data_IF_711559333527
#
_entry.id   IF_711559333527
#
_cell.length_a   1.000
_cell.length_b   1.000
_cell.length_c   1.000
_cell.angle_alpha   90.00
_cell.angle_beta   90.00
_cell.angle_gamma   90.00
#
_symmetry.space_group_name_H-M   'P 1'
#
loop_
_entity.id
_entity.type
_entity.pdbx_description
1 polymer ?
#
# COMPACT_ATOMS: atom_id res chain seq x y z
N UNK A 1 -13.75 -21.70 -7.13
CA UNK A 1 -12.62 -21.49 -6.52
C UNK A 1 -12.24 -20.06 -7.12
N UNK A 2 -11.91 -19.03 -7.27
CA UNK A 2 -11.52 -17.88 -7.99
C UNK A 2 -9.87 -17.48 -7.75
N UNK A 3 -9.18 -16.93 -8.53
CA UNK A 3 -7.77 -17.11 -8.47
C UNK A 3 -7.21 -16.04 -9.57
N UNK A 4 -6.35 -15.39 -8.85
CA UNK A 4 -5.83 -14.22 -9.83
C UNK A 4 -4.08 -14.63 -9.97
N UNK A 5 -3.68 -14.39 -11.33
CA UNK A 5 -2.39 -14.59 -11.66
C UNK A 5 -1.58 -13.28 -11.89
N UNK A 6 -0.39 -13.30 -11.24
CA UNK A 6 -0.02 -12.21 -11.15
C UNK A 6 0.81 -12.01 -12.76
N UNK A 7 1.07 -10.84 -13.02
CA UNK A 7 2.19 -11.30 -14.67
C UNK A 7 3.79 -11.28 -14.50
N UNK A 8 3.90 -11.13 -13.53
CA UNK A 8 5.32 -11.01 -13.48
C UNK A 8 5.95 -12.33 -12.77
N UNK A 9 7.30 -13.16 -13.15
CA UNK A 9 7.82 -13.92 -11.85
C UNK A 9 8.18 -13.55 -10.95
N UNK A 10 8.81 -14.66 -9.82
CA UNK A 10 9.55 -14.72 -8.92
C UNK A 10 9.50 -13.46 -7.71
N UNK A 11 7.88 -13.07 -7.84
CA UNK A 11 7.42 -11.65 -6.89
C UNK A 11 7.40 -12.44 -5.65
N UNK A 12 7.85 -12.23 -4.51
CA UNK A 12 7.57 -12.72 -3.13
C UNK A 12 6.54 -11.44 -2.22
N UNK A 13 5.22 -11.92 -2.46
CA UNK A 13 3.75 -11.65 -1.67
C UNK A 13 3.82 -11.86 -0.31
N UNK A 14 4.66 -11.01 0.69
CA UNK A 14 5.11 -11.48 1.60
C UNK A 14 3.88 -11.00 3.30
N UNK A 15 2.95 -10.03 2.70
CA UNK A 15 2.45 -9.27 3.66
C UNK A 15 1.07 -8.94 2.95
N UNK A 16 0.05 -8.67 3.65
CA UNK A 16 -1.42 -8.39 2.41
C UNK A 16 -1.99 -7.20 3.87
N UNK A 17 -2.28 -6.16 3.13
CA UNK A 17 -3.32 -4.86 3.82
C UNK A 17 -4.60 -4.78 3.02
N UNK A 18 -5.41 -4.14 3.98
CA UNK A 18 -6.95 -3.93 3.48
C UNK A 18 -7.01 -2.22 2.92
N UNK A 19 -7.24 -2.03 1.99
CA UNK A 19 -7.62 -0.89 1.44
C UNK A 19 -8.33 0.17 2.82
N UNK A 20 -9.17 -0.18 3.41
CA UNK A 20 -9.93 -0.13 4.11
C UNK A 20 -10.48 -1.12 5.66
N UNK A 21 -10.06 -0.81 6.44
CA UNK A 21 -10.56 -1.46 7.62
C UNK A 21 -11.54 -0.61 9.23
N UNK A 22 -12.04 -1.17 10.07
CA UNK A 22 -12.40 -0.73 11.29
C UNK A 22 -11.73 0.92 11.92
N UNK A 23 -10.55 1.11 11.72
CA UNK A 23 -10.25 2.70 11.52
C UNK A 23 -11.38 3.85 10.88
N UNK A 24 -11.98 3.21 9.87
CA UNK A 24 -12.24 4.08 9.07
C UNK A 24 -13.75 4.01 9.68
N UNK A 25 -14.22 3.85 10.75
CA UNK A 25 -15.82 3.49 11.38
C UNK A 25 -17.02 4.77 11.14
N UNK A 26 -16.43 5.71 11.18
CA UNK A 26 -17.38 6.78 10.52
C UNK A 26 -17.26 7.88 9.45
N UNK A 27 -16.65 6.96 8.52
CA UNK A 27 -17.09 6.82 7.54
C UNK A 27 -17.31 5.47 6.36
N UNK A 28 -19.00 5.47 6.13
CA UNK A 28 -19.89 4.59 5.36
C UNK A 28 -19.65 4.26 3.79
N UNK A 29 -18.93 5.56 3.23
CA UNK A 29 -18.29 5.35 1.68
C UNK A 29 -17.17 4.63 1.76
N UNK A 30 -17.12 4.30 2.45
CA UNK A 30 -15.21 3.39 2.33
C UNK A 30 -15.77 1.93 3.14
N UNK A 31 -15.48 0.82 1.69
CA UNK A 31 -15.18 0.03 1.53
C UNK A 31 -14.22 -1.22 1.50
N UNK A 32 -14.11 -2.28 2.39
CA UNK A 32 -13.31 -3.02 2.33
C UNK A 32 -12.77 -4.01 0.81
N UNK A 33 -12.77 -3.53 -0.22
CA UNK A 33 -12.88 -4.19 -1.53
C UNK A 33 -11.54 -4.98 -1.53
N UNK A 34 -10.85 -3.89 -1.69
CA UNK A 34 -9.34 -4.25 -1.93
C UNK A 34 -7.85 -4.48 -1.12
N UNK A 35 -7.64 -5.76 -1.39
CA UNK A 35 -6.10 -6.33 -0.66
C UNK A 35 -4.76 -5.32 -1.41
N UNK A 36 -4.30 -4.88 -0.61
CA UNK A 36 -2.73 -4.40 -1.25
C UNK A 36 -1.26 -5.62 -0.76
N UNK A 37 -0.75 -6.04 -1.55
CA UNK A 37 -0.08 -7.02 -1.50
C UNK A 37 1.46 -6.15 -1.76
N UNK A 38 2.41 -5.64 -1.31
CA UNK A 38 3.44 -5.52 -1.40
C UNK A 38 4.35 -7.04 -1.43
N UNK A 39 5.31 -6.65 -2.40
CA UNK A 39 6.12 -8.29 -3.15
C UNK A 39 7.97 -7.40 -2.80
N UNK A 40 8.33 -8.26 -1.72
CA UNK A 40 9.38 -7.94 -0.83
C UNK A 40 10.29 -7.80 -1.67
N UNK A 41 10.66 -8.39 -2.77
CA UNK A 41 12.06 -9.22 -3.12
C UNK A 41 12.02 -8.32 -4.27
N UNK A 42 10.88 -7.47 -5.04
CA UNK A 42 10.81 -7.39 -6.53
C UNK A 42 10.42 -5.46 -6.77
N UNK A 43 10.33 -5.78 -5.03
CA UNK A 43 9.74 -3.75 -4.88
C UNK A 43 8.36 -3.71 -5.48
N UNK A 44 7.96 -4.90 -6.16
CA UNK A 44 6.25 -4.59 -6.86
C UNK A 44 5.26 -4.28 -5.53
N UNK A 45 4.12 -3.61 -6.29
CA UNK A 45 2.88 -3.68 -4.81
C UNK A 45 1.81 -4.27 -6.34
N UNK A 46 1.27 -4.70 -5.69
CA UNK A 46 -0.26 -5.41 -6.39
C UNK A 46 -1.30 -4.73 -5.49
N UNK A 47 -2.70 -4.56 -5.99
CA UNK A 47 -3.52 -3.89 -5.66
C UNK A 47 -4.81 -4.87 -6.16
N UNK A 48 -5.45 -6.10 -5.50
CA UNK A 48 -6.48 -6.89 -6.34
C UNK A 48 -7.52 -5.91 -5.84
N UNK A 49 -8.73 -6.77 -6.67
CA UNK A 49 -10.00 -6.14 -6.28
C UNK A 49 -10.59 -7.64 -5.81
N UNK A 50 -11.45 -7.68 -4.63
CA UNK A 50 -11.76 -8.83 -4.29
C UNK A 50 -13.45 -9.07 -3.60
N UNK A 51 -14.07 -7.51 -4.18
CA UNK A 51 -15.19 -7.28 -3.68
C UNK A 51 -16.56 -8.63 -4.16
N UNK A 52 -15.87 -8.75 -5.56
CA UNK A 52 -16.54 -9.95 -5.93
C UNK A 52 -15.95 -11.46 -6.04
N UNK A 53 -16.10 -12.05 -4.93
CA UNK A 53 -15.19 -13.40 -4.28
C UNK A 53 -15.56 -14.61 -5.24
N UNK A 54 -16.23 -14.15 -6.40
CA UNK A 54 -16.38 -14.91 -7.59
C UNK A 54 -15.40 -14.25 -9.11
N UNK A 55 -15.04 -13.40 -8.95
CA UNK A 55 -14.19 -12.50 -10.14
C UNK A 55 -13.43 -11.37 -9.38
N UNK A 56 -12.58 -12.20 -8.73
CA UNK A 56 -11.30 -11.31 -7.96
C UNK A 56 -10.31 -11.16 -9.29
N UNK A 57 -9.93 -9.78 -9.63
CA UNK A 57 -9.18 -9.35 -10.60
C UNK A 57 -7.87 -8.19 -10.05
N UNK A 58 -7.09 -8.38 -10.80
CA UNK A 58 -5.65 -7.63 -10.41
C UNK A 58 -6.06 -6.07 -10.99
N UNK A 59 -6.30 -5.28 -10.47
CA UNK A 59 -6.60 -4.10 -11.05
C UNK A 59 -5.33 -3.01 -11.28
N UNK A 60 -4.23 -2.95 -10.36
CA UNK A 60 -3.62 -2.02 -10.29
C UNK A 60 -1.93 -3.10 -9.85
N UNK A 61 -0.83 -2.36 -10.69
CA UNK A 61 0.47 -2.70 -10.49
C UNK A 61 1.07 -1.41 -10.28
N UNK A 62 1.72 -1.37 -8.91
CA UNK A 62 2.57 -0.16 -8.95
C UNK A 62 3.91 -1.18 -9.19
N UNK A 63 4.66 -0.35 -10.52
CA UNK A 63 6.31 -1.02 -10.57
C UNK A 63 7.18 -0.35 -10.04
N UNK A 64 8.18 -0.72 -9.53
CA UNK A 64 9.11 -0.99 -9.15
C UNK A 64 10.15 0.52 -9.44
N UNK A 65 10.00 0.90 -11.02
CA UNK A 65 10.51 2.15 -11.08
C UNK A 65 10.35 3.71 -10.44
N UNK A 66 9.11 3.23 -9.96
CA UNK A 66 8.07 3.97 -9.19
C UNK A 66 9.02 4.61 -7.72
N UNK A 67 8.78 3.42 -6.67
CA UNK A 67 9.50 3.62 -5.97
C UNK A 67 10.95 3.74 -5.58
N UNK A 68 12.01 3.43 -6.69
CA UNK A 68 13.22 3.82 -7.11
C UNK A 68 12.98 5.18 -7.49
N UNK A 69 12.67 6.04 -7.99
CA UNK A 69 12.60 7.36 -7.87
C UNK A 69 12.47 8.02 -6.64
N UNK A 70 12.08 7.58 -5.82
CA UNK A 70 12.28 8.26 -3.90
C UNK A 70 13.37 7.06 -3.55
N UNK A 71 14.26 6.65 -4.08
CA UNK A 71 15.36 5.93 -3.44
C UNK A 71 14.22 4.73 -1.85
N UNK A 72 13.90 4.37 -2.35
CA UNK A 72 12.93 3.68 -1.39
C UNK A 72 12.80 1.90 -2.18
N UNK A 73 12.71 0.94 -1.82
CA UNK A 73 12.44 -0.40 -2.21
C UNK A 73 12.02 -1.17 -0.53
N UNK A 74 11.98 -2.58 -0.82
CA UNK A 74 11.19 -3.79 0.05
C UNK A 74 9.70 -3.42 0.83
N UNK A 75 9.08 -3.33 -0.06
CA UNK A 75 7.68 -2.88 0.14
C UNK A 75 7.54 -4.08 0.95
N UNK A 76 6.86 -3.90 2.67
CA UNK A 76 6.69 -5.10 3.47
C UNK A 76 5.30 -5.30 4.16
N UNK A 77 5.10 -4.43 5.50
CA UNK A 77 3.66 -4.15 5.68
C UNK A 77 2.51 -2.99 5.24
N UNK A 78 1.71 -3.44 4.65
CA UNK A 78 0.90 -2.69 4.36
C UNK A 78 -0.98 -2.32 5.70
N UNK A 79 -0.81 -1.11 5.75
CA UNK A 79 -2.34 -0.91 6.96
C UNK A 79 -3.00 0.75 6.35
N UNK A 80 -4.11 -0.03 6.20
CA UNK A 80 -5.37 1.31 6.69
C UNK A 80 -5.39 2.23 7.55
N UNK A 81 -5.32 3.43 7.42
CA UNK A 81 -5.49 4.58 8.21
C UNK A 81 -6.80 4.79 8.07
N UNK A 82 -7.05 6.10 9.47
CA UNK A 82 -8.30 6.29 9.46
C UNK A 82 -9.36 7.01 8.78
N UNK A 83 -8.20 8.05 7.83
CA UNK A 83 -8.36 8.96 6.97
C UNK A 83 -8.62 8.52 5.44
N UNK A 84 -8.48 6.80 5.27
CA UNK A 84 -8.77 6.28 4.18
C UNK A 84 -7.44 6.44 3.00
N UNK A 85 -6.56 6.71 3.88
CA UNK A 85 -4.77 6.64 3.08
C UNK A 85 -4.46 5.16 3.28
N UNK A 86 -3.61 4.65 2.50
CA UNK A 86 -2.57 3.41 3.10
C UNK A 86 -1.59 3.50 3.14
N UNK A 87 -0.89 2.99 4.66
CA UNK A 87 0.55 3.33 5.00
C UNK A 87 1.19 2.00 4.35
N UNK A 88 2.09 1.78 3.41
CA UNK A 88 3.34 0.91 3.36
C UNK A 88 4.81 0.93 3.83
N UNK A 89 5.09 0.25 4.59
CA UNK A 89 6.44 0.36 5.46
C UNK A 89 7.33 -0.29 4.23
N UNK A 90 8.52 0.35 3.47
CA UNK A 90 9.94 -0.15 3.30
C UNK A 90 10.94 0.16 4.01
N UNK A 91 11.57 -1.05 3.71
CA UNK A 91 12.89 -1.71 4.21
C UNK A 91 14.29 -1.25 4.13
N UNK A 92 14.44 -1.08 2.18
CA UNK A 92 15.36 -0.40 1.92
C UNK A 92 15.46 0.85 1.36
N UNK A 93 17.22 1.28 0.66
CA UNK A 93 16.73 2.07 -0.52
C UNK A 93 16.88 1.26 -1.73
N UNK A 94 16.94 2.17 -3.19
CA UNK A 94 16.56 1.56 -4.60
C UNK A 94 17.84 0.72 -4.80
N UNK A 95 18.95 0.95 -3.86
CA UNK A 95 20.34 -0.04 -4.49
C UNK A 95 20.50 -1.80 -3.43
N UNK A 96 18.97 -1.70 -2.78
CA UNK A 96 19.00 -2.61 -1.87
C UNK A 96 19.75 -2.22 -0.70
N UNK A 97 19.95 -1.68 -0.32
CA UNK A 97 20.99 -1.37 1.46
C UNK A 97 19.63 -1.05 2.20
N UNK A 98 19.75 -1.38 3.80
CA UNK A 98 18.81 -0.88 4.52
C UNK A 98 18.88 0.72 5.11
N UNK A 99 18.32 1.26 5.03
CA UNK A 99 18.00 2.35 5.02
C UNK A 99 17.30 2.91 6.55
N UNK A 100 16.24 1.76 7.42
CA UNK A 100 15.90 2.03 8.64
C UNK A 100 14.08 1.96 7.78
N UNK A 101 13.19 2.61 8.38
CA UNK A 101 11.75 2.04 8.40
C UNK A 101 11.55 3.69 7.45
N UNK A 102 11.28 3.32 6.16
CA UNK A 102 10.65 4.16 5.26
C UNK A 102 9.02 3.66 5.06
N UNK A 103 8.12 5.09 4.87
CA UNK A 103 6.71 5.36 5.01
C UNK A 103 6.08 5.49 3.27
N UNK A 104 5.21 4.86 3.18
CA UNK A 104 4.75 5.34 1.77
C UNK A 104 3.46 5.28 1.91
N UNK A 105 2.39 6.17 1.37
CA UNK A 105 1.32 6.42 1.20
C UNK A 105 0.36 6.36 0.34
N UNK A 106 -0.26 5.41 -0.05
CA UNK A 106 -1.38 4.77 -1.37
C UNK A 106 -2.69 6.25 -0.52
N UNK A 107 -3.04 7.42 -1.48
CA UNK A 107 -4.06 8.31 -1.22
C UNK A 107 -5.47 7.16 -2.11
N UNK A 108 -6.19 7.36 -1.05
CA UNK A 108 -7.94 7.13 -1.70
C UNK A 108 -8.04 7.34 -2.63
N UNK A 109 -8.93 6.92 -4.22
CA UNK A 109 -9.56 7.10 -4.82
C UNK A 109 -10.36 8.47 -4.44
N UNK A 110 -10.21 9.48 -5.95
CA UNK A 110 -10.92 10.51 -4.88
C UNK A 110 -11.98 11.29 -6.21
N UNK A 111 -12.22 10.11 -7.06
CA UNK A 111 -13.32 9.59 -7.60
C UNK A 111 -13.94 8.30 -8.34
N UNK A 112 -15.44 8.06 -8.48
CA UNK A 112 -15.80 6.95 -8.50
C UNK A 112 -15.04 6.11 -9.83
N UNK A 113 -13.97 6.93 -10.25
CA UNK A 113 -13.37 5.59 -11.65
C UNK A 113 -12.03 5.65 -11.35
N UNK A 114 -11.98 4.82 -10.30
CA UNK A 114 -10.89 3.88 -9.84
C UNK A 114 -9.03 4.47 -10.41
N UNK A 115 -8.67 5.49 -9.97
CA UNK A 115 -6.75 5.17 -9.47
C UNK A 115 -6.14 5.87 -9.00
N UNK A 116 -5.99 4.52 -7.74
CA UNK A 116 -5.20 4.74 -6.41
C UNK A 116 -4.11 5.55 -6.98
N UNK A 117 -4.10 6.80 -6.73
CA UNK A 117 -2.99 7.78 -6.41
C UNK A 117 -1.96 7.27 -5.65
N UNK A 118 -0.47 6.88 -5.97
CA UNK A 118 0.33 6.73 -5.17
C UNK A 118 1.03 8.27 -4.58
N UNK A 119 0.35 7.99 -3.59
CA UNK A 119 0.98 9.80 -3.08
C UNK A 119 2.33 9.27 -2.04
N UNK A 120 3.67 8.85 -2.63
CA UNK A 120 4.83 9.33 -1.84
C UNK A 120 5.30 10.37 -0.43
N UNK A 121 4.59 10.22 0.30
CA UNK A 121 5.12 11.33 1.67
C UNK A 121 6.13 10.22 3.39
N UNK A 122 7.68 11.37 2.73
CA UNK A 122 8.07 10.62 3.78
C UNK A 122 7.77 11.10 5.10
N UNK A 123 8.18 10.16 6.18
CA UNK A 123 8.05 10.00 7.76
C UNK A 123 9.19 10.46 7.35
N UNK A 124 10.25 11.80 7.52
CA UNK A 124 11.44 12.09 7.48
C UNK A 124 11.64 11.62 9.34
N UNK A 125 12.86 9.75 8.96
CA UNK A 125 13.32 9.91 10.60
C UNK A 125 13.62 10.67 11.77
N UNK A 126 13.32 11.71 11.62
CA UNK A 126 13.93 12.66 13.15
C UNK A 126 13.18 13.66 13.63
N UNK A 127 11.74 13.33 13.56
CA UNK A 127 10.82 13.74 13.99
C UNK A 127 9.94 13.04 15.06
N UNK A 128 10.17 12.70 16.09
CA UNK A 128 8.85 12.51 16.98
C UNK A 128 7.77 13.14 17.08
N UNK A 129 6.48 12.56 16.40
CA UNK A 129 5.09 13.06 16.54
C UNK A 129 4.38 12.76 17.48
N UNK A 130 4.38 13.04 18.69
CA UNK A 130 3.47 13.17 19.82
C UNK A 130 2.57 13.97 19.09
N UNK A 131 1.45 13.44 18.66
CA UNK A 131 0.10 14.16 18.88
C UNK A 131 -0.25 14.45 20.20
N UNK A 132 -0.34 15.52 20.81
CA UNK A 132 -1.33 15.67 21.86
C UNK A 132 -2.82 16.17 21.65
N UNK A 133 -3.27 14.89 22.41
CA UNK A 133 -4.45 14.93 22.44
C UNK A 133 -5.36 16.29 22.82
N UNK A 134 -6.26 17.04 22.07
CA UNK A 134 -6.51 18.24 22.65
C UNK A 134 -7.73 18.11 22.26
N UNK A 135 -8.56 18.62 23.29
CA UNK A 135 -10.00 18.28 23.73
C UNK A 135 -10.72 17.45 22.94
#
# INVERSE_FOLDING_TARGET
LSRVDFPHESDEVHHSGWNTCSSCFGNASLKRTHLILPCLNSDRIYIVNVENERDMRLEVTIEPELLHEYNISFPHTAHCLADGDIMISMLGDAEGNNKGLSVVFLDKPRDRDSIYFVSVRFLLQNMISIRAMDD
#
